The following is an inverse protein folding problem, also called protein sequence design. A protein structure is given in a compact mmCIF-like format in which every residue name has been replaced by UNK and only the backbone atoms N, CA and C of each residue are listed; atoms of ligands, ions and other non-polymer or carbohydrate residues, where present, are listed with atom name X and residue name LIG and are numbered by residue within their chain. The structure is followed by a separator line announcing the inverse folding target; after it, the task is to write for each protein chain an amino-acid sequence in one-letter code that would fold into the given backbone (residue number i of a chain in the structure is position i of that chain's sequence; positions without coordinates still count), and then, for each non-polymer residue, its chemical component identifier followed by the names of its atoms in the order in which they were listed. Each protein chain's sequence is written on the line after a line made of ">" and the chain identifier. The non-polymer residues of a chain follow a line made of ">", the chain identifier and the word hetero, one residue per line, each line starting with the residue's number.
data_IF_802470836883
#
_entry.id   IF_802470836883
#
_cell.length_a   1.000
_cell.length_b   1.000
_cell.length_c   1.000
_cell.angle_alpha   90.00
_cell.angle_beta   90.00
_cell.angle_gamma   90.00
#
_symmetry.space_group_name_H-M   'P 1'
#
loop_
_entity.id
_entity.type
_entity.pdbx_description
1 polymer ?
#
# COMPACT_ATOMS: atom_id res chain seq x y z
N UNK A 1 -36.06 46.76 9.98
CA UNK A 1 -35.72 48.23 9.20
C UNK A 1 -34.62 48.23 7.65
N UNK A 2 -35.08 48.87 6.77
CA UNK A 2 -34.37 48.71 5.47
C UNK A 2 -32.62 48.95 5.21
N UNK A 3 -32.32 48.60 6.61
CA UNK A 3 -30.54 48.91 6.18
C UNK A 3 -29.93 47.87 5.85
N UNK A 4 -28.86 47.80 5.25
CA UNK A 4 -28.50 46.52 4.88
C UNK A 4 -27.33 46.53 5.93
N UNK A 5 -27.05 45.35 6.72
CA UNK A 5 -25.94 45.10 7.78
C UNK A 5 -24.56 44.36 7.37
N UNK A 6 -23.51 44.57 7.87
CA UNK A 6 -22.56 43.74 7.28
C UNK A 6 -21.66 43.00 8.52
N UNK A 7 -20.88 41.63 7.89
CA UNK A 7 -20.15 41.03 8.53
C UNK A 7 -18.55 42.03 8.09
N UNK A 8 -17.71 42.40 9.33
CA UNK A 8 -16.22 42.64 8.56
C UNK A 8 -16.10 43.69 8.18
N UNK A 9 -16.98 45.04 7.62
CA UNK A 9 -17.41 46.29 7.25
C UNK A 9 -18.05 46.75 8.19
N UNK A 10 -17.77 48.52 8.01
CA UNK A 10 -18.84 49.30 8.57
C UNK A 10 -20.03 49.99 7.40
N UNK A 11 -20.70 50.46 7.75
CA UNK A 11 -22.18 50.93 6.67
C UNK A 11 -21.58 52.48 6.21
N UNK A 12 -19.84 52.81 6.08
CA UNK A 12 -19.40 54.11 5.99
C UNK A 12 -18.12 53.56 4.90
N UNK A 13 -18.63 54.43 3.52
CA UNK A 13 -17.83 53.52 2.48
C UNK A 13 -15.86 53.67 2.65
N UNK A 14 -15.80 54.59 3.00
CA UNK A 14 -14.54 55.22 4.05
C UNK A 14 -13.27 54.48 4.85
N UNK A 15 -14.10 53.49 5.16
CA UNK A 15 -13.91 52.67 6.28
C UNK A 15 -13.02 51.56 5.57
N UNK A 16 -11.92 50.87 6.35
CA UNK A 16 -11.59 49.61 5.46
C UNK A 16 -12.10 48.46 6.13
N UNK A 17 -12.40 47.46 5.80
CA UNK A 17 -12.86 46.17 5.89
C UNK A 17 -11.59 45.20 6.55
N UNK A 18 -12.67 44.38 7.73
CA UNK A 18 -11.49 43.57 8.23
C UNK A 18 -10.68 43.09 7.52
N UNK A 19 -9.89 42.61 7.42
CA UNK A 19 -8.54 42.16 6.84
C UNK A 19 -8.40 41.19 7.93
N UNK A 20 -8.62 39.75 7.65
CA UNK A 20 -8.45 38.64 8.65
C UNK A 20 -9.63 37.12 7.96
N UNK A 21 -9.02 36.16 8.68
CA UNK A 21 -9.96 35.27 8.91
C UNK A 21 -11.29 35.06 9.92
N UNK A 22 -12.26 34.62 9.38
CA UNK A 22 -13.41 34.25 10.30
C UNK A 22 -13.77 32.55 10.13
N UNK A 23 -13.96 31.88 10.97
CA UNK A 23 -14.71 30.44 11.56
C UNK A 23 -15.87 30.27 11.42
N UNK A 24 -16.37 31.26 11.93
CA UNK A 24 -18.28 31.66 13.07
C UNK A 24 -18.51 32.55 13.25
N UNK A 25 -19.63 32.71 12.84
CA UNK A 25 -20.51 34.40 13.00
C UNK A 25 -22.09 33.83 13.98
N UNK A 26 -21.87 34.25 14.97
CA UNK A 26 -23.20 34.27 16.49
C UNK A 26 -24.12 34.93 16.41
N UNK A 27 -25.06 34.93 16.18
CA UNK A 27 -26.16 36.23 16.77
C UNK A 27 -27.07 35.42 17.99
N UNK A 28 -27.21 36.12 18.93
CA UNK A 28 -27.85 35.79 20.56
C UNK A 28 -28.76 36.81 20.73
N UNK A 29 -30.16 36.54 20.89
CA UNK A 29 -31.10 37.48 21.52
C UNK A 29 -31.76 37.43 23.02
N UNK A 30 -30.60 37.03 23.53
CA UNK A 30 -29.99 36.90 25.26
C UNK A 30 -28.61 37.52 25.39
N UNK A 31 -28.32 38.10 26.48
CA UNK A 31 -27.48 38.03 27.14
C UNK A 31 -27.01 36.60 27.26
N UNK A 32 -25.34 36.57 27.17
CA UNK A 32 -24.75 35.33 27.79
C UNK A 32 -23.85 35.62 28.61
N UNK A 33 -23.59 34.46 29.27
CA UNK A 33 -22.62 34.81 30.16
C UNK A 33 -21.22 34.56 29.95
N UNK A 34 -20.08 35.19 31.01
CA UNK A 34 -18.27 34.79 30.44
C UNK A 34 -18.96 32.90 30.53
N UNK A 35 -19.15 32.25 31.64
CA UNK A 35 -19.08 30.81 31.21
C UNK A 35 -19.84 30.06 30.90
N UNK A 36 -20.93 30.61 30.09
CA UNK A 36 -21.76 29.98 28.51
C UNK A 36 -21.15 30.44 27.78
N UNK A 37 -19.83 31.81 27.13
CA UNK A 37 -19.36 31.97 26.15
C UNK A 37 -18.16 30.54 26.56
N UNK A 38 -17.48 30.54 27.48
CA UNK A 38 -16.43 29.41 27.49
C UNK A 38 -16.72 28.31 27.31
N UNK A 39 -18.18 28.17 27.74
CA UNK A 39 -18.43 26.31 27.18
C UNK A 39 -18.96 26.52 25.50
N UNK A 40 -18.78 27.32 24.99
CA UNK A 40 -19.63 27.30 23.12
C UNK A 40 -18.78 27.68 22.45
N UNK A 41 -17.41 28.31 22.84
CA UNK A 41 -16.66 29.12 22.02
C UNK A 41 -15.49 28.23 21.27
N UNK A 42 -15.57 27.30 22.11
CA UNK A 42 -14.23 26.07 21.65
C UNK A 42 -14.80 25.25 20.39
N UNK A 43 -15.96 24.81 20.65
CA UNK A 43 -17.23 24.16 20.27
C UNK A 43 -18.41 24.29 19.21
N UNK A 44 -18.95 23.76 18.03
CA UNK A 44 -19.68 24.34 17.60
C UNK A 44 -20.96 23.89 17.65
N UNK A 45 -22.07 24.25 17.39
CA UNK A 45 -23.32 24.24 17.70
C UNK A 45 -24.45 23.92 16.91
N UNK A 46 -25.31 22.96 17.13
CA UNK A 46 -26.19 22.60 16.16
C UNK A 46 -27.32 23.59 15.72
N UNK A 47 -27.73 24.73 16.00
CA UNK A 47 -27.79 25.50 15.42
C UNK A 47 -29.89 26.09 15.99
N UNK A 48 -29.92 25.03 16.91
CA UNK A 48 -31.40 25.21 17.52
C UNK A 48 -31.46 25.46 18.99
N UNK A 49 -30.24 26.18 19.49
CA UNK A 49 -29.57 26.12 20.94
C UNK A 49 -31.08 27.68 21.42
N UNK A 50 -31.20 28.01 22.75
CA UNK A 50 -32.08 28.76 22.77
C UNK A 50 -31.77 30.40 23.34
N UNK A 51 -32.26 30.67 22.14
CA UNK A 51 -31.88 32.23 22.09
C UNK A 51 -30.82 32.89 20.83
N UNK A 52 -30.57 31.50 20.40
CA UNK A 52 -29.14 31.44 18.98
C UNK A 52 -30.77 32.25 17.77
N UNK A 53 -30.15 33.14 17.11
CA UNK A 53 -30.83 33.52 15.90
C UNK A 53 -30.03 33.47 15.08
N UNK A 54 -28.98 33.68 14.58
CA UNK A 54 -28.41 33.52 13.48
C UNK A 54 -27.46 32.83 13.67
N UNK A 55 -26.38 32.07 12.56
CA UNK A 55 -25.29 30.99 13.02
C UNK A 55 -24.91 30.79 11.85
N UNK A 56 -23.30 31.29 11.72
CA UNK A 56 -23.07 31.47 10.07
C UNK A 56 -21.50 30.16 10.20
N UNK A 57 -21.55 29.38 9.99
CA UNK A 57 -20.06 28.33 10.10
C UNK A 57 -19.17 28.85 9.07
N UNK A 58 -19.42 28.91 7.60
CA UNK A 58 -18.78 29.90 7.00
C UNK A 58 -17.55 28.41 6.41
N UNK A 59 -18.57 27.09 6.44
CA UNK A 59 -17.93 26.03 5.86
C UNK A 59 -18.99 25.57 4.85
N UNK A 60 -19.85 26.20 3.76
CA UNK A 60 -20.16 25.70 3.17
C UNK A 60 -21.10 26.87 2.10
N UNK A 61 -20.96 27.05 0.61
CA UNK A 61 -21.20 28.20 -0.20
C UNK A 61 -21.86 27.78 -1.07
N UNK A 62 -22.82 27.50 -1.57
CA UNK A 62 -23.68 27.58 -2.75
C UNK A 62 -24.25 29.21 -3.22
N UNK A 63 -23.75 29.23 -4.30
CA UNK A 63 -24.05 30.69 -5.45
C UNK A 63 -23.97 31.85 -4.66
N UNK A 64 -22.60 31.66 -4.22
CA UNK A 64 -21.70 32.86 -3.19
C UNK A 64 -22.97 33.19 -1.75
N UNK A 65 -24.22 32.27 -0.95
CA UNK A 65 -24.39 32.14 0.04
C UNK A 65 -24.19 31.81 0.61
N UNK A 66 -24.01 32.06 1.73
CA UNK A 66 -23.36 31.32 3.37
C UNK A 66 -24.69 30.74 3.98
N UNK A 67 -25.35 29.62 4.00
CA UNK A 67 -26.16 29.34 4.79
C UNK A 67 -26.30 29.56 6.70
N UNK A 68 -27.22 30.22 6.89
CA UNK A 68 -28.12 30.09 8.43
C UNK A 68 -28.52 29.01 8.76
N UNK A 69 -27.50 28.04 10.03
CA UNK A 69 -28.00 26.95 10.51
C UNK A 69 -28.94 27.17 11.42
N UNK A 70 -29.04 28.24 12.23
CA UNK A 70 -30.79 28.39 12.59
C UNK A 70 -31.71 28.34 11.88
N UNK A 71 -31.93 28.09 10.42
CA UNK A 71 -32.25 28.04 9.27
C UNK A 71 -33.60 29.04 8.76
N UNK A 72 -32.72 30.12 9.42
CA UNK A 72 -33.36 31.84 8.71
C UNK A 72 -32.61 31.88 7.55
N UNK A 73 -32.81 33.51 6.60
CA UNK A 73 -32.30 33.32 5.34
C UNK A 73 -30.89 33.75 5.49
N UNK A 74 -30.45 32.83 4.48
CA UNK A 74 -28.81 32.66 4.04
C UNK A 74 -28.06 34.32 4.06
N UNK A 75 -26.70 34.50 4.19
CA UNK A 75 -26.38 35.44 4.25
C UNK A 75 -25.26 35.62 2.77
N UNK A 76 -25.13 36.84 2.06
CA UNK A 76 -24.10 36.46 0.89
C UNK A 76 -22.82 37.03 1.27
N UNK A 77 -21.61 36.11 0.44
CA UNK A 77 -20.12 36.84 0.44
C UNK A 77 -20.44 38.00 -0.34
N UNK A 78 -19.50 39.08 -0.25
CA UNK A 78 -19.73 40.54 -0.78
C UNK A 78 -18.24 40.34 -1.22
N UNK A 79 -18.15 41.61 -2.35
CA UNK A 79 -16.56 41.84 -2.40
C UNK A 79 -15.65 40.97 -2.54
N UNK A 80 -14.37 40.69 -1.87
CA UNK A 80 -13.35 40.03 -2.18
C UNK A 80 -13.15 38.93 -0.88
N UNK A 81 -14.91 38.94 -0.22
CA UNK A 81 -14.54 37.68 0.74
C UNK A 81 -14.97 36.79 -0.01
N UNK A 82 -14.29 35.34 0.47
CA UNK A 82 -13.77 34.24 -0.59
C UNK A 82 -13.82 33.02 0.82
N UNK A 83 -14.64 32.02 0.42
CA UNK A 83 -14.35 30.55 1.30
C UNK A 83 -13.16 30.32 1.53
N UNK A 84 -11.87 29.77 2.02
CA UNK A 84 -10.74 29.63 1.65
C UNK A 84 -10.25 28.56 2.20
N UNK A 85 -11.19 27.56 2.74
CA UNK A 85 -10.72 25.84 3.56
C UNK A 85 -11.58 25.96 4.56
N UNK A 86 -12.43 24.60 4.37
CA UNK A 86 -13.10 23.45 5.46
C UNK A 86 -12.10 22.33 5.68
N UNK A 87 -12.01 22.16 6.95
CA UNK A 87 -11.71 20.63 7.15
C UNK A 87 -12.75 19.74 6.62
N UNK A 88 -12.73 18.56 6.08
CA UNK A 88 -13.56 17.73 6.05
C UNK A 88 -14.18 16.84 7.32
N UNK A 89 -13.62 17.10 8.54
CA UNK A 89 -13.90 16.89 9.56
C UNK A 89 -14.71 18.10 10.57
N UNK A 90 -14.62 19.09 10.54
CA UNK A 90 -15.56 20.08 11.30
C UNK A 90 -16.95 19.96 11.10
N UNK A 91 -17.43 18.92 10.55
CA UNK A 91 -18.83 18.80 10.86
C UNK A 91 -19.05 18.06 12.21
N UNK A 92 -17.99 17.57 12.21
CA UNK A 92 -18.25 15.91 13.74
C UNK A 92 -18.02 17.04 14.99
N UNK A 93 -17.65 18.48 14.74
CA UNK A 93 -17.37 19.39 16.10
C UNK A 93 -18.64 19.69 16.43
N UNK A 94 -19.81 19.61 16.13
CA UNK A 94 -21.22 19.99 15.89
C UNK A 94 -21.97 18.75 17.01
N UNK A 95 -22.32 18.56 18.01
CA UNK A 95 -22.96 18.12 18.78
C UNK A 95 -24.04 17.14 18.13
N UNK A 96 -23.95 15.68 18.54
CA UNK A 96 -25.08 14.79 17.56
C UNK A 96 -24.67 14.35 16.35
N UNK A 97 -23.71 15.29 15.53
CA UNK A 97 -23.58 14.78 13.58
C UNK A 97 -23.24 13.52 13.61
N UNK A 98 -21.99 13.12 14.85
CA UNK A 98 -21.33 11.89 14.68
C UNK A 98 -22.49 11.12 14.94
N UNK A 99 -23.18 11.13 15.56
CA UNK A 99 -24.41 10.17 16.05
C UNK A 99 -25.12 9.60 15.40
N UNK A 100 -25.81 10.79 14.32
CA UNK A 100 -26.62 11.36 13.42
C UNK A 100 -26.21 10.14 11.87
N UNK A 101 -24.33 10.25 11.86
CA UNK A 101 -23.63 9.68 10.35
C UNK A 101 -23.79 8.21 10.65
N UNK A 102 -23.50 7.81 12.26
CA UNK A 102 -23.38 6.57 13.01
C UNK A 102 -24.33 5.63 12.76
N UNK A 103 -25.70 6.47 13.46
CA UNK A 103 -26.98 5.65 12.80
C UNK A 103 -27.55 5.52 11.39
N UNK A 104 -27.34 6.49 10.22
CA UNK A 104 -27.33 6.09 9.01
C UNK A 104 -26.54 5.14 8.12
N UNK A 105 -25.42 5.08 8.86
CA UNK A 105 -24.56 3.82 8.82
C UNK A 105 -24.84 2.54 9.23
N UNK A 106 -25.40 2.61 10.65
CA UNK A 106 -25.84 1.39 11.13
C UNK A 106 -27.39 0.92 10.24
N UNK A 107 -28.06 1.64 10.20
CA UNK A 107 -29.15 1.58 9.66
C UNK A 107 -29.38 0.86 7.66
N UNK A 108 -28.12 1.47 6.87
CA UNK A 108 -27.55 0.56 5.97
C UNK A 108 -26.81 -0.40 5.93
N UNK A 109 -26.31 -0.98 6.89
CA UNK A 109 -25.46 -2.18 7.30
C UNK A 109 -26.77 -2.83 7.50
N UNK A 110 -27.57 -2.92 8.65
CA UNK A 110 -28.95 -3.68 8.97
C UNK A 110 -29.75 -3.62 7.07
N UNK A 111 -29.83 -3.28 6.58
CA UNK A 111 -30.66 -3.43 4.99
C UNK A 111 -29.32 -4.38 4.28
N UNK A 112 -28.16 -4.13 4.52
CA UNK A 112 -27.28 -4.99 3.62
C UNK A 112 -27.73 -6.32 4.22
N UNK A 113 -27.54 -6.36 5.42
CA UNK A 113 -27.40 -7.99 6.32
C UNK A 113 -28.88 -8.49 5.92
N UNK A 114 -30.26 -7.95 6.20
CA UNK A 114 -31.36 -8.37 5.98
C UNK A 114 -30.98 -8.93 4.11
N UNK A 115 -30.89 -8.39 3.44
CA UNK A 115 -30.47 -9.02 2.36
C UNK A 115 -29.25 -9.69 2.08
N UNK A 116 -28.92 -10.44 2.55
CA UNK A 116 -27.43 -11.12 2.60
C UNK A 116 -26.09 -10.85 2.05
N UNK A 117 -25.79 -9.29 1.99
CA UNK A 117 -24.94 -8.63 1.53
C UNK A 117 -24.30 -8.19 2.64
N UNK A 118 -23.47 -9.42 3.30
CA UNK A 118 -22.81 -9.44 4.76
C UNK A 118 -21.72 -8.83 4.38
N UNK A 119 -20.59 -8.70 3.59
CA UNK A 119 -19.62 -8.07 3.27
C UNK A 119 -19.84 -6.05 3.76
N UNK A 120 -20.95 -6.25 2.63
CA UNK A 120 -21.55 -4.34 2.72
C UNK A 120 -21.94 -4.23 4.05
N UNK A 121 -22.57 -5.13 4.54
CA UNK A 121 -23.17 -4.71 6.18
C UNK A 121 -21.62 -4.53 6.94
N UNK A 122 -20.57 -5.75 6.93
CA UNK A 122 -19.18 -5.15 8.09
C UNK A 122 -18.95 -4.10 7.80
N UNK A 123 -18.95 -3.59 6.55
CA UNK A 123 -17.92 -2.37 6.25
C UNK A 123 -18.55 -1.40 6.59
N UNK A 124 -19.92 -1.57 6.34
CA UNK A 124 -20.97 0.04 7.04
C UNK A 124 -20.98 -0.04 8.46
N UNK A 125 -20.75 -1.01 9.20
CA UNK A 125 -21.12 -1.40 10.73
C UNK A 125 -19.40 -1.06 11.06
N UNK A 126 -18.30 -1.09 10.01
CA UNK A 126 -16.84 -0.61 10.94
C UNK A 126 -17.13 0.83 10.44
N UNK A 127 -17.55 0.93 10.09
CA UNK A 127 -17.16 2.59 9.40
C UNK A 127 -18.21 3.54 10.50
N UNK A 128 -19.57 2.62 11.40
CA UNK A 128 -20.09 3.65 12.09
C UNK A 128 -18.81 3.03 13.69
N UNK A 129 -18.23 2.54 13.82
CA UNK A 129 -17.19 2.26 15.26
C UNK A 129 -16.51 3.24 14.77
N UNK A 130 -15.72 3.17 13.62
CA UNK A 130 -14.68 4.85 13.35
C UNK A 130 -15.33 5.36 13.40
N UNK A 131 -16.37 6.05 13.58
CA UNK A 131 -17.54 7.54 13.95
C UNK A 131 -17.25 7.56 15.82
N UNK A 132 -17.62 6.62 15.89
CA UNK A 132 -18.32 5.96 17.65
C UNK A 132 -17.51 5.20 18.14
N UNK A 133 -16.26 4.78 18.38
CA UNK A 133 -15.64 3.83 19.08
C UNK A 133 -16.36 3.37 20.39
N UNK A 134 -16.25 1.84 20.35
CA UNK A 134 -17.22 1.16 21.86
C UNK A 134 -18.33 1.15 21.83
N UNK A 135 -19.12 0.98 20.87
CA UNK A 135 -20.86 0.47 20.70
C UNK A 135 -20.50 -0.74 20.30
N UNK A 136 -20.88 -1.44 21.42
CA UNK A 136 -21.17 -2.72 21.90
C UNK A 136 -21.83 -3.74 20.82
N UNK A 137 -23.13 -3.16 20.49
CA UNK A 137 -24.20 -4.06 19.97
C UNK A 137 -23.92 -3.58 18.37
N UNK A 138 -23.65 -2.77 17.95
CA UNK A 138 -22.99 -2.20 16.84
C UNK A 138 -21.12 -3.23 16.13
N UNK A 139 -20.84 -3.25 17.56
CA UNK A 139 -19.77 -4.70 17.05
C UNK A 139 -20.30 -5.68 17.25
N UNK A 140 -21.09 -6.19 17.93
CA UNK A 140 -21.94 -7.66 18.12
C UNK A 140 -22.63 -7.69 16.46
N UNK A 141 -23.19 -6.73 16.03
CA UNK A 141 -23.95 -7.00 14.72
C UNK A 141 -22.75 -7.12 13.83
N UNK A 142 -21.97 -6.33 13.64
CA UNK A 142 -20.65 -6.20 12.77
C UNK A 142 -19.87 -8.08 12.80
N UNK A 143 -19.67 -8.65 13.83
CA UNK A 143 -19.04 -10.03 13.89
C UNK A 143 -19.71 -10.74 13.93
N UNK A 144 -21.44 -10.76 13.77
CA UNK A 144 -22.69 -11.30 13.06
C UNK A 144 -22.46 -11.21 11.63
N UNK A 145 -22.32 -10.36 10.85
CA UNK A 145 -22.22 -9.93 9.81
C UNK A 145 -20.64 -10.65 9.46
N UNK A 146 -19.46 -10.37 9.75
CA UNK A 146 -18.44 -11.12 9.77
C UNK A 146 -18.75 -12.63 9.27
N UNK A 147 -19.01 -13.19 10.12
CA UNK A 147 -19.19 -14.73 10.79
C UNK A 147 -20.32 -15.31 9.49
N UNK A 148 -21.53 -14.42 8.70
CA UNK A 148 -21.63 -14.73 7.68
C UNK A 148 -21.77 -14.44 6.63
N UNK A 149 -20.84 -13.77 6.37
CA UNK A 149 -19.91 -12.99 5.17
C UNK A 149 -18.52 -13.82 4.90
N UNK A 150 -17.86 -14.67 5.56
CA UNK A 150 -16.43 -14.97 5.64
C UNK A 150 -16.42 -15.92 4.50
N UNK A 151 -15.75 -15.46 3.61
CA UNK A 151 -15.00 -16.30 2.17
C UNK A 151 -13.79 -17.06 2.47
N UNK A 152 -14.42 -18.35 2.35
CA UNK A 152 -12.93 -19.38 2.25
C UNK A 152 -12.02 -19.16 1.42
N UNK A 153 -10.80 -19.23 1.61
CA UNK A 153 -10.23 -19.21 0.16
C UNK A 153 -8.60 -19.87 0.09
N UNK A 154 -7.95 -20.39 -1.11
CA UNK A 154 -6.98 -21.02 -0.98
C UNK A 154 -6.27 -20.46 -1.87
N UNK A 155 -4.84 -20.53 -1.31
CA UNK A 155 -4.19 -20.59 -2.56
C UNK A 155 -3.05 -22.18 -2.79
N UNK A 156 -3.69 -22.43 -3.79
CA UNK A 156 -2.82 -23.73 -4.71
C UNK A 156 -1.00 -23.48 -4.55
N UNK A 157 -0.74 -24.74 -4.25
CA UNK A 157 0.80 -25.05 -4.93
C UNK A 157 0.98 -24.77 -6.08
N UNK A 158 2.13 -24.46 -6.44
CA UNK A 158 2.07 -23.83 -7.87
C UNK A 158 2.33 -25.26 -9.20
N UNK A 159 1.74 -25.00 -9.65
CA UNK A 159 2.02 -26.17 -11.11
C UNK A 159 3.12 -25.89 -11.86
N UNK A 160 4.00 -26.87 -11.93
CA UNK A 160 5.59 -26.14 -12.67
C UNK A 160 5.43 -27.33 -13.94
N UNK A 161 5.66 -26.48 -14.54
CA UNK A 161 5.93 -27.19 -16.49
C UNK A 161 7.33 -27.46 -16.28
N UNK A 162 8.26 -26.93 -15.92
CA UNK A 162 9.63 -27.53 -16.03
C UNK A 162 10.35 -27.23 -15.09
N UNK A 163 10.60 -28.66 -14.95
CA UNK A 163 11.51 -29.77 -13.73
C UNK A 163 12.84 -29.19 -12.91
N UNK A 164 13.17 -27.89 -13.68
CA UNK A 164 14.78 -27.40 -13.10
C UNK A 164 14.46 -26.94 -11.77
N UNK A 165 13.07 -26.65 -11.43
CA UNK A 165 12.93 -25.23 -10.00
C UNK A 165 12.50 -26.25 -8.96
N UNK A 166 12.47 -25.49 -7.46
CA UNK A 166 12.01 -25.42 -6.59
C UNK A 166 10.96 -24.11 -6.26
N UNK A 167 10.20 -23.79 -6.54
CA UNK A 167 8.87 -22.68 -6.66
C UNK A 167 8.61 -22.15 -4.92
N UNK A 168 8.70 -23.29 -3.78
CA UNK A 168 8.07 -23.49 -2.68
C UNK A 168 8.70 -21.69 -2.07
N UNK A 169 9.33 -21.31 -2.12
CA UNK A 169 9.78 -20.23 -1.72
C UNK A 169 8.92 -19.48 -2.07
N UNK A 170 8.17 -19.24 -3.30
CA UNK A 170 7.50 -18.10 -3.78
C UNK A 170 5.88 -18.44 -3.31
N UNK A 171 5.39 -19.64 -2.67
CA UNK A 171 4.50 -19.81 -2.31
C UNK A 171 3.98 -19.33 -0.79
N UNK A 172 5.43 -19.96 -0.03
CA UNK A 172 5.15 -19.70 1.33
C UNK A 172 5.01 -17.88 1.55
N UNK A 173 5.94 -17.60 0.87
CA UNK A 173 6.23 -16.20 0.40
C UNK A 173 4.87 -15.01 0.39
N UNK A 174 3.68 -15.82 -1.04
CA UNK A 174 2.96 -15.34 -0.86
C UNK A 174 2.09 -15.46 -0.02
N UNK A 175 1.77 -16.66 0.31
CA UNK A 175 0.86 -17.31 1.31
C UNK A 175 1.13 -16.67 2.99
N UNK A 176 2.66 -16.27 3.39
CA UNK A 176 2.44 -15.47 4.66
C UNK A 176 2.14 -13.73 4.55
N UNK A 177 2.54 -13.56 3.44
CA UNK A 177 2.03 -11.69 2.79
C UNK A 177 0.43 -11.92 3.03
N UNK A 178 -0.29 -12.82 2.08
CA UNK A 178 -1.80 -13.10 2.61
C UNK A 178 -2.26 -13.50 3.65
N UNK A 179 -1.46 -13.78 4.83
CA UNK A 179 -2.32 -13.96 5.98
C UNK A 179 -1.75 -12.73 6.66
N UNK A 180 -0.74 -12.00 6.02
CA UNK A 180 -0.46 -11.18 7.38
C UNK A 180 -1.40 -9.63 6.77
N UNK A 181 -1.78 -9.53 5.97
CA UNK A 181 -2.98 -8.31 4.98
C UNK A 181 -3.85 -9.01 4.55
N UNK A 182 -4.54 -9.59 5.40
CA UNK A 182 -5.65 -10.04 4.97
C UNK A 182 -7.07 -9.55 5.62
N UNK A 183 -7.92 -8.67 4.65
CA UNK A 183 -9.18 -8.61 4.99
C UNK A 183 -9.90 -9.72 5.75
N UNK A 184 -10.57 -8.91 7.47
CA UNK A 184 -11.12 -9.87 8.26
C UNK A 184 -12.01 -10.60 7.52
N UNK A 185 -13.18 -10.55 6.08
CA UNK A 185 -13.84 -11.61 5.75
C UNK A 185 -13.30 -12.26 5.16
N UNK A 186 -12.15 -12.42 4.46
CA UNK A 186 -11.40 -13.90 4.05
C UNK A 186 -10.48 -14.37 4.75
N UNK A 187 -10.72 -15.75 4.98
CA UNK A 187 -10.15 -16.60 5.52
C UNK A 187 -9.26 -17.71 4.68
N UNK A 188 -7.97 -16.58 4.31
CA UNK A 188 -6.82 -18.16 3.66
C UNK A 188 -7.03 -19.49 4.56
N UNK A 189 -6.72 -20.64 3.48
CA UNK A 189 -6.57 -21.56 4.51
C UNK A 189 -5.20 -22.32 4.46
N UNK A 190 -4.05 -22.58 5.23
CA UNK A 190 -3.31 -22.71 5.89
C UNK A 190 -2.56 -23.23 4.43
N UNK A 191 -1.23 -23.70 4.11
CA UNK A 191 -0.83 -24.69 3.56
C UNK A 191 -1.16 -26.00 3.51
N UNK A 192 -0.88 -26.51 5.11
CA UNK A 192 -0.94 -28.07 5.24
C UNK A 192 -2.37 -28.39 5.32
N UNK A 193 -3.75 -27.27 5.44
CA UNK A 193 -5.30 -27.27 5.43
C UNK A 193 -5.21 -27.78 3.78
N UNK A 194 -4.72 -26.32 3.11
CA UNK A 194 -4.65 -26.62 1.53
C UNK A 194 -3.76 -27.91 0.62
N UNK A 195 -3.04 -28.47 1.54
CA UNK A 195 -2.53 -29.77 0.89
C UNK A 195 -3.26 -31.10 1.69
N UNK A 196 -4.10 -30.78 2.72
CA UNK A 196 -4.71 -32.26 3.08
C UNK A 196 -6.15 -31.39 2.06
N UNK A 197 -6.87 -31.13 1.48
CA UNK A 197 -7.85 -31.00 1.36
C UNK A 197 -8.11 -31.54 -0.77
N UNK A 198 -6.55 -31.38 -0.97
CA UNK A 198 -6.26 -32.04 -2.50
C UNK A 198 -5.63 -33.59 -2.07
N UNK A 199 -5.57 -33.49 -1.11
CA UNK A 199 -5.22 -35.55 -0.79
C UNK A 199 -6.18 -36.33 -0.52
N UNK A 200 -7.50 -35.78 0.09
CA UNK A 200 -8.57 -36.51 0.24
C UNK A 200 -9.41 -36.49 -0.25
N UNK A 201 -8.97 -35.35 -1.89
CA UNK A 201 -9.64 -35.90 -2.94
C UNK A 201 -9.49 -36.61 -3.88
N UNK A 202 -8.01 -36.70 -3.51
CA UNK A 202 -6.81 -37.90 -5.03
C UNK A 202 -6.46 -37.09 -5.73
N UNK A 203 -6.32 -35.44 -5.49
CA UNK A 203 -6.38 -34.89 -6.56
C UNK A 203 -4.77 -34.03 -6.07
N UNK A 204 -3.85 -33.53 -7.11
CA UNK A 204 -2.28 -33.45 -7.19
C UNK A 204 -2.56 -31.98 -7.54
N UNK A 205 -1.45 -30.89 -6.92
CA UNK A 205 -1.35 -29.86 -8.33
C UNK A 205 -1.14 -29.88 -9.35
N UNK A 206 -0.75 -30.92 -10.10
CA UNK A 206 -0.58 -31.27 -11.19
C UNK A 206 -2.01 -31.34 -12.20
N UNK A 207 -3.12 -31.67 -11.34
CA UNK A 207 -4.64 -32.06 -12.00
C UNK A 207 -4.91 -30.77 -13.09
N UNK A 208 -6.05 -31.59 -13.27
CA UNK A 208 -6.41 -30.69 -14.71
C UNK A 208 -7.71 -29.64 -13.90
N UNK A 209 -7.41 -28.42 -13.95
CA UNK A 209 -8.72 -26.93 -13.26
C UNK A 209 -9.63 -27.45 -12.77
N UNK A 210 -10.36 -28.66 -13.54
CA UNK A 210 -11.79 -28.54 -12.92
C UNK A 210 -11.39 -29.88 -11.63
N UNK A 211 -10.25 -30.49 -11.55
CA UNK A 211 -10.43 -31.56 -10.70
C UNK A 211 -10.02 -30.75 -9.75
N UNK A 212 -9.64 -29.51 -9.41
CA UNK A 212 -9.24 -28.52 -8.43
C UNK A 212 -9.96 -27.80 -8.02
N UNK A 213 -11.05 -27.49 -8.94
CA UNK A 213 -12.41 -26.43 -8.70
C UNK A 213 -13.46 -27.61 -7.69
N UNK A 214 -13.42 -28.71 -8.52
CA UNK A 214 -14.34 -30.36 -7.20
C UNK A 214 -13.69 -30.33 -6.05
N UNK A 215 -12.65 -30.55 -5.93
CA UNK A 215 -11.71 -30.77 -4.61
C UNK A 215 -12.30 -29.11 -3.63
N UNK A 216 -12.03 -28.22 -4.35
CA UNK A 216 -12.39 -26.76 -3.30
C UNK A 216 -13.94 -26.94 -3.14
N UNK A 217 -15.15 -27.60 -4.17
CA UNK A 217 -15.91 -27.19 -3.47
C UNK A 217 -16.35 -28.47 -2.46
N UNK A 218 -15.89 -29.45 -2.54
CA UNK A 218 -16.21 -30.34 -1.64
C UNK A 218 -15.58 -30.11 0.04
N UNK A 219 -14.47 -28.96 -0.16
CA UNK A 219 -14.42 -28.50 1.13
C UNK A 219 -14.59 -26.91 1.26
N UNK A 220 -16.34 -26.41 0.98
CA UNK A 220 -16.68 -25.02 1.16
C UNK A 220 -15.91 -23.79 0.95
N UNK A 221 -14.61 -24.08 0.03
CA UNK A 221 -13.77 -23.16 -0.57
C UNK A 221 -14.50 -22.06 -1.64
N UNK A 222 -14.38 -20.92 -1.42
CA UNK A 222 -15.21 -20.26 -2.36
C UNK A 222 -14.19 -19.59 -3.49
N UNK A 223 -13.22 -19.55 -2.98
CA UNK A 223 -11.61 -18.78 -3.78
C UNK A 223 -10.96 -19.74 -3.78
N UNK A 224 -10.43 -19.99 -5.05
CA UNK A 224 -8.98 -20.39 -5.00
C UNK A 224 -8.00 -20.15 -5.93
N UNK A 225 -6.68 -19.63 -5.50
CA UNK A 225 -5.51 -18.89 -6.39
C UNK A 225 -4.53 -20.31 -7.11
N UNK A 226 -4.81 -20.39 -8.39
CA UNK A 226 -4.04 -21.11 -9.04
C UNK A 226 -2.38 -20.62 -10.05
N UNK A 227 -1.42 -20.95 -9.62
CA UNK A 227 -0.72 -20.72 -10.09
C UNK A 227 0.37 -20.99 -11.20
N UNK A 228 0.70 -20.95 -11.95
CA UNK A 228 1.33 -21.98 -13.05
C UNK A 228 2.74 -21.21 -13.41
N UNK A 229 3.85 -21.40 -13.06
CA UNK A 229 4.90 -21.40 -13.30
C UNK A 229 5.93 -22.48 -14.99
N UNK A 230 5.98 -21.31 -15.96
CA UNK A 230 5.85 -21.83 -17.32
C UNK A 230 7.65 -22.15 -17.55
N UNK A 231 7.97 -21.25 -17.31
CA UNK A 231 9.33 -21.05 -17.31
C UNK A 231 10.51 -20.43 -16.52
N UNK A 232 11.71 -20.88 -16.29
CA UNK A 232 12.12 -20.25 -15.17
C UNK A 232 14.37 -20.83 -16.05
N UNK A 233 15.07 -19.75 -15.57
CA UNK A 233 16.17 -20.26 -16.04
C UNK A 233 17.21 -19.01 -15.32
N UNK A 234 18.51 -20.14 -15.13
CA UNK A 234 20.06 -18.48 -15.22
C UNK A 234 20.94 -18.55 -16.15
N UNK A 235 20.59 -17.57 -16.64
CA UNK A 235 22.11 -17.65 -17.91
C UNK A 235 23.21 -16.57 -16.91
N UNK A 236 24.05 -17.49 -17.27
CA UNK A 236 25.32 -16.71 -16.89
C UNK A 236 26.79 -16.44 -17.92
N UNK A 237 26.84 -15.39 -17.87
CA UNK A 237 27.34 -14.54 -19.22
C UNK A 237 28.99 -15.45 -18.93
N UNK A 238 29.94 -15.60 -20.02
CA UNK A 238 30.98 -16.04 -20.21
C UNK A 238 31.95 -14.92 -19.59
N UNK A 239 32.98 -14.79 -18.70
CA UNK A 239 33.96 -13.84 -17.66
C UNK A 239 34.56 -13.08 -19.06
N UNK A 240 34.30 -11.75 -18.93
CA UNK A 240 34.77 -11.01 -19.86
C UNK A 240 36.25 -10.40 -19.43
N UNK A 241 37.62 -10.48 -20.20
CA UNK A 241 38.41 -10.38 -19.14
C UNK A 241 38.96 -8.92 -20.20
N UNK A 242 39.34 -7.72 -19.81
CA UNK A 242 40.21 -6.46 -19.99
C UNK A 242 41.97 -6.24 -19.60
N UNK A 243 43.44 -6.70 -20.35
CA UNK A 243 44.11 -6.55 -19.46
C UNK A 243 44.77 -4.76 -19.10
N UNK A 244 44.84 -4.53 -18.34
CA UNK A 244 45.59 -3.15 -18.13
C UNK A 244 46.75 -3.15 -17.01
N UNK A 245 47.44 -2.32 -17.48
CA UNK A 245 48.56 -1.80 -16.80
C UNK A 245 48.42 -1.18 -15.44
N UNK A 246 49.46 -1.67 -14.42
CA UNK A 246 50.01 -1.06 -13.44
C UNK A 246 51.32 -1.61 -13.24
N UNK A 247 51.84 -0.60 -12.17
CA UNK A 247 53.16 -0.28 -11.87
C UNK A 247 53.80 -0.52 -10.39
N UNK A 248 54.58 -1.61 -10.16
CA UNK A 248 54.85 -1.75 -9.06
C UNK A 248 55.86 -0.76 -8.54
N UNK A 249 56.08 -0.37 -7.01
CA UNK A 249 56.45 0.24 -6.23
C UNK A 249 57.35 0.03 -5.41
N UNK A 250 58.71 -0.59 -4.95
CA UNK A 250 59.21 -0.68 -3.97
C UNK A 250 59.50 0.16 -2.85
N UNK A 251 59.42 -0.32 -1.50
CA UNK A 251 59.36 0.38 -0.12
C UNK A 251 60.65 1.64 -0.18
N UNK A 252 61.78 1.79 -1.08
CA UNK A 252 62.83 1.94 -1.05
C UNK A 252 63.19 2.84 -2.56
N UNK A 253 62.14 3.15 -3.15
CA UNK A 253 62.48 3.73 -4.28
C UNK A 253 61.93 5.08 -4.60
N UNK A 254 62.90 6.40 -4.65
CA UNK A 254 62.69 7.84 -4.30
C UNK A 254 62.34 8.15 -6.18
N UNK A 255 62.89 7.41 -6.70
CA UNK A 255 62.68 8.05 -8.09
C UNK A 255 61.80 7.14 -9.18
N UNK A 256 61.03 7.78 -10.00
CA UNK A 256 59.64 7.42 -10.43
C UNK A 256 60.18 6.45 -12.17
N UNK A 257 61.04 6.91 -12.31
CA UNK A 257 61.74 6.32 -13.71
C UNK A 257 61.86 4.78 -14.11
N UNK A 258 62.07 4.28 -12.79
CA UNK A 258 62.73 2.50 -12.98
C UNK A 258 61.64 1.84 -12.62
N UNK A 259 60.17 1.99 -12.78
CA UNK A 259 59.32 1.23 -11.89
C UNK A 259 58.87 0.00 -12.89
N UNK A 260 58.84 -1.02 -12.48
CA UNK A 260 58.75 -2.25 -13.00
C UNK A 260 56.98 -2.25 -13.57
N UNK A 261 56.69 -2.33 -15.02
CA UNK A 261 55.21 -2.46 -15.75
C UNK A 261 55.17 -4.07 -15.26
N UNK A 262 53.39 -4.21 -14.45
CA UNK A 262 53.03 -5.52 -14.55
C UNK A 262 51.59 -5.31 -15.26
N UNK A 263 50.55 -6.56 -15.11
CA UNK A 263 49.44 -6.67 -16.19
C UNK A 263 48.71 -7.24 -15.23
N UNK A 264 47.44 -6.83 -14.41
CA UNK A 264 46.44 -7.22 -14.25
C UNK A 264 45.37 -7.14 -15.33
N UNK A 265 44.41 -7.65 -14.91
CA UNK A 265 43.12 -8.65 -15.53
C UNK A 265 42.26 -7.59 -15.08
N UNK A 266 40.93 -6.96 -15.43
CA UNK A 266 39.70 -6.56 -14.86
C UNK A 266 38.46 -7.68 -15.49
N UNK A 267 38.12 -8.25 -14.55
CA UNK A 267 37.53 -9.71 -15.06
C UNK A 267 35.56 -8.67 -14.89
N UNK A 268 34.92 -9.42 -15.55
CA UNK A 268 33.86 -9.19 -15.69
C UNK A 268 32.66 -10.29 -15.58
N UNK A 269 31.74 -9.95 -15.03
CA UNK A 269 31.07 -11.37 -15.42
C UNK A 269 29.28 -10.86 -14.61
N UNK A 270 28.23 -11.41 -15.50
CA UNK A 270 26.97 -10.90 -14.93
C UNK A 270 25.99 -12.49 -15.13
N UNK A 271 25.05 -12.38 -14.39
CA UNK A 271 24.35 -13.72 -14.57
C UNK A 271 22.35 -12.87 -14.39
N UNK A 272 21.33 -13.05 -15.31
CA UNK A 272 20.20 -12.80 -15.29
C UNK A 272 19.40 -14.22 -14.56
N UNK A 273 18.80 -14.20 -13.29
CA UNK A 273 17.64 -15.23 -13.41
C UNK A 273 16.20 -15.02 -13.63
N UNK A 274 15.57 -15.60 -14.59
CA UNK A 274 14.53 -15.03 -14.85
C UNK A 274 12.70 -16.16 -14.52
N UNK A 275 12.03 -15.81 -14.06
CA UNK A 275 10.91 -16.39 -13.83
C UNK A 275 9.85 -16.11 -14.97
N UNK A 276 8.71 -17.09 -15.59
CA UNK A 276 7.83 -16.49 -16.15
C UNK A 276 6.56 -17.45 -15.48
N UNK A 277 5.23 -16.84 -15.46
CA UNK A 277 4.33 -17.89 -15.05
C UNK A 277 3.18 -17.18 -15.46
N UNK A 278 1.89 -17.20 -14.74
CA UNK A 278 0.47 -16.70 -14.73
C UNK A 278 -0.40 -17.30 -13.35
N UNK A 279 -0.74 -16.19 -13.09
CA UNK A 279 -2.04 -16.34 -11.94
C UNK A 279 -3.39 -16.21 -12.24
N UNK A 280 -4.27 -17.08 -12.08
CA UNK A 280 -5.60 -17.26 -12.14
C UNK A 280 -6.44 -17.33 -10.59
N UNK A 281 -7.05 -16.19 -10.10
CA UNK A 281 -7.88 -16.11 -9.01
C UNK A 281 -9.58 -16.57 -9.56
N UNK A 282 -9.97 -17.24 -9.26
CA UNK A 282 -10.95 -18.37 -9.38
C UNK A 282 -12.55 -18.37 -8.59
N UNK A 283 -13.47 -18.04 -8.93
CA UNK A 283 -14.76 -17.97 -8.23
C UNK A 283 -15.14 -19.47 -8.10
N UNK A 284 -15.25 -20.17 -6.97
CA UNK A 284 -15.34 -21.59 -7.27
C UNK A 284 -17.07 -22.39 -7.45
N UNK A 285 -17.77 -21.37 -7.12
CA UNK A 285 -19.58 -21.43 -7.40
C UNK A 285 -19.53 -21.73 -8.84
N UNK A 286 -19.07 -20.23 -9.40
CA UNK A 286 -19.30 -19.74 -10.74
C UNK A 286 -18.32 -20.91 -11.89
N UNK A 287 -17.25 -21.13 -11.52
CA UNK A 287 -16.24 -21.57 -11.99
C UNK A 287 -15.60 -20.26 -13.20
N UNK A 288 -15.56 -18.69 -12.89
CA UNK A 288 -15.19 -17.91 -13.90
C UNK A 288 -13.60 -17.06 -13.19
N UNK A 289 -12.92 -17.05 -13.88
CA UNK A 289 -11.46 -16.22 -13.48
C UNK A 289 -11.87 -14.98 -13.29
N UNK A 290 -11.84 -14.89 -12.25
CA UNK A 290 -12.08 -12.72 -11.58
C UNK A 290 -10.85 -12.69 -11.98
N UNK A 291 -9.47 -13.39 -11.88
CA UNK A 291 -8.54 -12.48 -12.53
C UNK A 291 -7.17 -13.66 -13.26
N UNK A 292 -7.03 -12.72 -14.47
CA UNK A 292 -6.03 -13.54 -15.25
C UNK A 292 -5.10 -12.70 -15.37
N UNK A 293 -3.83 -13.12 -14.43
CA UNK A 293 -2.42 -12.05 -14.74
C UNK A 293 -0.64 -12.95 -15.12
N UNK A 294 -0.02 -12.39 -15.78
CA UNK A 294 0.80 -13.12 -16.04
C UNK A 294 1.92 -11.94 -15.24
N UNK A 295 2.77 -13.44 -14.65
CA UNK A 295 3.98 -13.26 -13.71
C UNK A 295 5.16 -12.84 -14.31
N UNK A 296 5.88 -12.20 -13.84
CA UNK A 296 7.38 -12.06 -14.58
C UNK A 296 8.09 -11.64 -13.31
N UNK A 297 9.67 -11.91 -13.40
CA UNK A 297 10.77 -11.65 -12.24
C UNK A 297 11.80 -11.72 -12.80
N UNK A 298 12.80 -11.25 -12.41
CA UNK A 298 14.02 -11.14 -12.64
C UNK A 298 15.13 -10.24 -11.81
N UNK A 299 16.06 -11.20 -11.60
CA UNK A 299 16.92 -10.83 -10.88
C UNK A 299 18.62 -10.98 -11.72
N UNK A 300 19.09 -9.86 -11.32
CA UNK A 300 20.60 -9.73 -11.69
C UNK A 300 21.84 -9.46 -10.57
N UNK A 301 22.67 -10.41 -10.98
CA UNK A 301 23.63 -9.80 -10.27
C UNK A 301 24.70 -10.31 -10.65
N UNK A 302 25.87 -9.12 -11.09
CA UNK A 302 27.15 -8.58 -11.81
C UNK A 302 28.32 -8.89 -10.89
N UNK A 303 29.91 -8.89 -11.18
CA UNK A 303 30.86 -9.29 -10.36
C UNK A 303 31.79 -8.53 -11.67
N UNK A 304 32.61 -7.33 -10.84
CA UNK A 304 33.83 -6.34 -11.68
C UNK A 304 35.17 -6.76 -10.35
N UNK A 305 35.94 -7.61 -11.10
CA UNK A 305 36.90 -7.60 -10.03
C UNK A 305 38.34 -7.57 -10.48
N UNK A 306 39.49 -6.77 -9.71
CA UNK A 306 40.46 -6.95 -10.67
C UNK A 306 41.79 -8.11 -9.75
N UNK A 307 42.30 -9.11 -11.09
CA UNK A 307 42.79 -10.29 -10.85
C UNK A 307 44.27 -9.41 -11.15
N UNK A 308 44.84 -9.85 -9.94
CA UNK A 308 46.58 -9.79 -10.23
C UNK A 308 46.85 -10.45 -8.83
N UNK A 309 48.40 -11.46 -9.57
CA UNK A 309 48.46 -12.63 -9.41
C UNK A 309 49.57 -11.87 -8.04
N UNK A 310 49.98 -10.96 -7.71
CA UNK A 310 50.81 -10.64 -6.80
C UNK A 310 50.07 -9.48 -5.74
N UNK A 311 51.21 -9.12 -5.00
CA UNK A 311 50.55 -8.23 -3.99
C UNK A 311 50.03 -6.72 -4.60
N UNK A 312 48.58 -6.96 -4.70
CA UNK A 312 47.62 -5.82 -5.32
C UNK A 312 48.01 -4.42 -4.56
N UNK A 313 48.26 -4.53 -3.16
CA UNK A 313 48.73 -3.00 -2.80
C UNK A 313 49.78 -2.44 -2.80
N UNK A 314 51.25 -3.20 -3.46
CA UNK A 314 51.84 -2.95 -4.14
C UNK A 314 51.37 -2.08 -5.60
N UNK A 315 50.79 -1.94 -6.45
CA UNK A 315 50.13 -1.91 -7.67
C UNK A 315 49.52 -0.39 -7.35
N UNK A 316 50.18 0.84 -8.92
CA UNK A 316 50.42 1.78 -8.56
C UNK A 316 49.82 2.28 -10.12
N UNK A 317 48.91 3.78 -10.13
CA UNK A 317 49.01 3.72 -11.33
C UNK A 317 49.33 5.34 -12.05
N UNK A 318 49.95 5.14 -13.41
CA UNK A 318 50.49 6.55 -13.70
C UNK A 318 49.23 7.31 -14.22
N UNK A 319 49.53 8.69 -14.27
CA UNK A 319 48.21 9.70 -14.65
C UNK A 319 49.09 10.62 -14.92
N UNK A 320 49.76 11.16 -16.06
CA UNK A 320 50.76 12.37 -16.11
C UNK A 320 51.70 11.89 -15.53
N UNK A 321 51.96 12.85 -14.89
CA UNK A 321 53.21 13.05 -13.87
C UNK A 321 53.10 12.69 -12.21
N UNK A 322 51.96 12.19 -11.97
CA UNK A 322 51.55 11.51 -10.59
C UNK A 322 51.19 10.04 -10.81
N UNK A 323 51.39 9.16 -9.66
CA UNK A 323 51.38 7.85 -9.08
C UNK A 323 50.73 8.09 -8.18
N UNK A 324 49.48 7.14 -8.46
CA UNK A 324 48.56 6.61 -7.35
C UNK A 324 48.15 5.47 -6.68
N UNK A 325 47.94 5.28 -5.79
CA UNK A 325 47.73 3.87 -5.14
C UNK A 325 46.67 2.68 -5.92
N UNK A 326 46.49 2.16 -6.78
CA UNK A 326 45.06 1.71 -7.01
C UNK A 326 44.40 0.78 -5.89
N UNK A 327 44.51 0.20 -5.12
CA UNK A 327 43.76 -0.56 -4.01
C UNK A 327 43.09 0.54 -3.08
N UNK A 328 43.59 1.68 -2.56
CA UNK A 328 42.86 3.10 -2.47
C UNK A 328 42.09 3.55 -2.93
N UNK A 329 42.04 3.30 -4.02
CA UNK A 329 41.26 4.55 -5.18
C UNK A 329 40.00 3.41 -6.04
N UNK A 330 40.77 2.14 -6.24
CA UNK A 330 39.58 1.46 -7.16
C UNK A 330 38.98 0.26 -6.11
N UNK A 331 37.95 0.42 -6.17
CA UNK A 331 37.00 -0.77 -5.34
C UNK A 331 37.08 -2.04 -5.85
N UNK A 332 37.25 -2.24 -7.17
CA UNK A 332 37.29 -3.77 -7.83
C UNK A 332 38.44 -4.56 -7.28
N UNK A 333 39.73 -3.95 -6.37
CA UNK A 333 40.83 -5.03 -5.87
C UNK A 333 40.60 -5.56 -5.01
N UNK A 334 38.78 -5.15 -3.74
CA UNK A 334 38.55 -5.51 -3.06
C UNK A 334 37.05 -5.99 -3.38
N UNK A 335 36.65 -5.63 -4.39
CA UNK A 335 35.07 -6.53 -4.85
C UNK A 335 35.17 -8.03 -4.76
N UNK A 336 34.10 -8.86 -4.54
CA UNK A 336 33.68 -10.23 -5.04
C UNK A 336 34.20 -10.69 -6.43
N UNK A 337 34.70 -11.98 -6.35
CA UNK A 337 35.52 -12.31 -7.22
C UNK A 337 34.22 -13.54 -8.07
N UNK A 338 33.05 -13.84 -7.03
CA UNK A 338 31.74 -15.01 -7.17
C UNK A 338 30.87 -14.35 -7.31
N UNK A 339 29.92 -14.72 -8.43
CA UNK A 339 28.26 -14.63 -8.76
C UNK A 339 27.91 -15.07 -7.57
N UNK A 340 26.44 -14.89 -7.26
CA UNK A 340 26.27 -15.26 -5.94
C UNK A 340 25.49 -16.56 -6.58
N UNK A 341 25.71 -17.42 -5.41
CA UNK A 341 24.82 -18.70 -6.00
C UNK A 341 23.56 -18.83 -6.53
N UNK A 342 23.44 -19.95 -7.27
CA UNK A 342 22.08 -20.36 -8.07
C UNK A 342 20.92 -20.12 -6.94
N UNK A 343 21.47 -20.98 -5.77
CA UNK A 343 20.05 -21.28 -4.74
C UNK A 343 19.62 -19.80 -4.27
N UNK A 344 20.37 -18.83 -3.93
CA UNK A 344 20.31 -17.04 -3.79
C UNK A 344 19.24 -16.76 -4.97
N UNK A 345 19.66 -16.95 -5.91
CA UNK A 345 19.63 -16.37 -7.33
C UNK A 345 18.06 -16.26 -7.62
N UNK A 346 17.37 -17.93 -7.10
CA UNK A 346 16.53 -18.13 -7.23
C UNK A 346 15.35 -18.15 -6.09
N UNK A 347 16.21 -17.86 -4.79
CA UNK A 347 14.97 -17.36 -3.66
C UNK A 347 15.03 -16.05 -3.53
N UNK A 348 15.94 -15.50 -4.15
CA UNK A 348 15.22 -14.06 -4.76
C UNK A 348 14.41 -13.39 -5.51
N UNK A 349 14.66 -14.13 -7.00
CA UNK A 349 13.59 -14.59 -8.02
C UNK A 349 12.29 -14.91 -6.97
N UNK A 350 11.91 -16.55 -7.00
CA UNK A 350 10.69 -16.57 -5.88
C UNK A 350 10.02 -15.54 -5.17
N UNK A 351 11.11 -15.58 -4.13
CA UNK A 351 10.60 -14.09 -3.49
C UNK A 351 9.63 -12.37 -3.96
N UNK A 352 10.35 -12.06 -5.39
CA UNK A 352 9.56 -11.61 -5.58
C UNK A 352 8.17 -11.94 -6.29
N UNK A 353 8.53 -13.21 -6.91
CA UNK A 353 7.11 -13.88 -7.79
C UNK A 353 5.98 -13.82 -6.57
N UNK A 354 6.45 -14.36 -5.35
CA UNK A 354 5.56 -14.44 -4.12
C UNK A 354 4.43 -13.46 -3.95
N UNK A 355 5.88 -11.76 -3.85
CA UNK A 355 4.90 -10.56 -3.50
C UNK A 355 3.94 -10.25 -4.37
N UNK A 356 4.61 -10.46 -5.69
CA UNK A 356 3.49 -10.04 -6.90
C UNK A 356 2.40 -10.68 -6.81
N UNK A 357 2.41 -11.82 -6.16
CA UNK A 357 1.05 -12.94 -6.09
C UNK A 357 0.10 -12.31 -5.18
N UNK A 358 0.67 -12.13 -3.98
CA UNK A 358 0.15 -11.70 -2.68
C UNK A 358 -0.87 -10.26 -3.34
N UNK A 359 0.40 -9.31 -3.69
CA UNK A 359 -0.44 -8.02 -3.78
C UNK A 359 -1.55 -8.05 -5.20
N UNK A 360 -1.39 -8.71 -5.63
CA UNK A 360 -2.10 -9.17 -7.30
C UNK A 360 -3.35 -9.59 -6.54
N UNK A 361 -3.74 -10.51 -5.86
CA UNK A 361 -4.31 -10.99 -4.95
C UNK A 361 -5.38 -10.40 -4.41
N UNK A 362 -4.66 -9.62 -3.15
CA UNK A 362 -5.49 -8.55 -2.09
C UNK A 362 -5.89 -7.45 -2.79
N UNK A 363 -5.11 -6.82 -3.83
CA UNK A 363 -5.99 -5.96 -4.43
C UNK A 363 -7.13 -6.64 -5.26
N UNK A 364 -7.26 -7.52 -5.88
CA UNK A 364 -8.50 -8.41 -6.03
C UNK A 364 -9.75 -7.94 -5.47
N UNK A 365 -9.55 -9.01 -4.22
CA UNK A 365 -9.89 -9.26 -2.77
C UNK A 365 -11.09 -7.94 -2.23
N UNK A 366 -10.42 -6.82 -2.54
CA UNK A 366 -11.09 -5.73 -1.89
C UNK A 366 -11.65 -5.29 -2.41
N UNK A 367 -12.03 -5.85 -3.75
CA UNK A 367 -13.14 -4.78 -4.86
C UNK A 367 -13.94 -6.27 -4.68
N UNK A 368 -13.99 -7.45 -4.70
CA UNK A 368 -14.86 -8.47 -4.78
C UNK A 368 -15.85 -8.52 -3.93
N UNK A 369 -16.82 -8.82 -4.66
CA UNK A 369 -18.21 -9.15 -3.68
C UNK A 369 -18.89 -10.52 -4.12
N UNK A 370 -19.54 -11.32 -3.21
CA UNK A 370 -19.26 -12.58 -3.67
C UNK A 370 -21.46 -12.62 -4.09
#
# INVERSE_FOLDING_TARGET
>A
TNGQYYIGRSNWPKDKPFQGYLSEFRIWNQQRSQMQIQRTMERRLTGQEPGLVAYWRFDQQQNDQITDATGNQPTHLTQNARLVSVPPLARYLIPGEMEKDKLARQTSAAAHFERGAYIASYRDYQAALDLVPGDAQIRTSMLQALKNGRIRAALFPFQIQNTETQPETAFVTAYTKLAQNRPDYIDWLSPATTQFTLYEQGVTTQSAHQELIQAAQAWNIQIIALTTITQSSIDKSRPKRKSETAYLRSENQTTLDSLKSVRYNIVTQNVNATAHGTLQLIDVKTGQTLVNHTLSAQITDQIEYANYSGDAYALWRKRGSRYRRLVKQEKRFQARETLKPDQELLHDLFEDLGQQIAQRIQSAMTTYTP
#
